data_IF_038803522059
#
_entry.id   IF_038803522059
#
_cell.length_a   1.000
_cell.length_b   1.000
_cell.length_c   1.000
_cell.angle_alpha   90.00
_cell.angle_beta   90.00
_cell.angle_gamma   90.00
#
_symmetry.space_group_name_H-M   'P 1'
#
loop_
_entity.id
_entity.type
_entity.pdbx_description
1 polymer ?
#
# COMPACT_ATOMS: atom_id res chain seq x y z
N UNK A 1 -18.49 0.87 -18.77
CA UNK A 1 -18.28 2.22 -18.58
C UNK A 1 -17.27 2.05 -17.46
N UNK A 2 -16.25 2.78 -17.16
CA UNK A 2 -15.65 3.11 -16.00
C UNK A 2 -16.18 2.89 -15.32
N UNK A 3 -15.52 2.45 -14.27
CA UNK A 3 -15.70 1.67 -12.36
C UNK A 3 -14.65 2.50 -11.69
N UNK A 4 -15.04 2.60 -10.69
CA UNK A 4 -13.86 2.72 -9.43
C UNK A 4 -13.45 1.62 -8.70
N UNK A 5 -12.28 1.17 -8.97
CA UNK A 5 -11.67 0.37 -7.68
C UNK A 5 -11.18 1.31 -6.41
N UNK A 6 -11.79 0.70 -5.20
CA UNK A 6 -11.36 1.22 -4.14
C UNK A 6 -10.58 0.25 -3.25
N UNK A 7 -9.13 0.21 -2.54
CA UNK A 7 -8.51 -0.69 -2.33
C UNK A 7 -7.86 -0.40 -0.50
N UNK A 8 -8.24 -1.15 -0.11
CA UNK A 8 -8.04 -0.53 1.37
C UNK A 8 -7.46 -1.22 2.41
N UNK A 9 -6.17 -0.95 1.92
CA UNK A 9 -5.15 -2.07 2.94
C UNK A 9 -5.11 -2.02 4.69
N UNK A 10 -5.74 -2.32 5.80
CA UNK A 10 -5.56 -2.41 7.07
C UNK A 10 -4.28 -2.19 7.18
N UNK A 11 -3.69 -1.67 8.37
CA UNK A 11 -3.08 -2.25 9.32
C UNK A 11 -2.82 -3.40 10.05
N UNK A 12 -2.22 -3.72 10.47
CA UNK A 12 -1.60 -5.47 11.41
C UNK A 12 -2.33 -5.33 12.30
N UNK A 13 -2.73 -6.65 12.83
CA UNK A 13 -3.88 -7.03 13.80
C UNK A 13 -5.69 -6.38 13.31
N UNK A 14 -5.34 -5.41 12.48
CA UNK A 14 -6.71 -4.69 11.95
C UNK A 14 -7.70 -5.30 11.24
N UNK A 15 -8.98 -5.27 11.63
CA UNK A 15 -9.57 -6.29 10.71
C UNK A 15 -11.08 -5.19 10.81
N UNK A 16 -11.60 -5.43 9.66
CA UNK A 16 -13.39 -4.41 9.35
C UNK A 16 -14.04 -5.07 11.07
N UNK A 17 -14.86 -6.06 11.31
CA UNK A 17 -15.52 -6.17 12.03
C UNK A 17 -14.94 -5.80 13.32
N UNK A 18 -13.94 -5.33 14.01
CA UNK A 18 -13.17 -5.12 15.28
C UNK A 18 -14.12 -3.69 15.48
N UNK A 19 -14.18 -4.13 17.58
CA UNK A 19 -15.17 -2.94 17.70
C UNK A 19 -14.76 -1.44 17.62
N UNK A 20 -13.64 -1.33 17.64
CA UNK A 20 -12.83 -0.05 17.50
C UNK A 20 -12.21 -0.08 15.88
N UNK A 21 -13.31 0.51 14.89
CA UNK A 21 -12.87 0.59 13.46
C UNK A 21 -11.68 1.52 13.27
N UNK A 22 -10.36 1.43 12.33
CA UNK A 22 -9.31 2.40 11.66
C UNK A 22 -10.35 3.05 10.45
N UNK A 23 -9.70 4.23 10.16
CA UNK A 23 -10.00 5.16 9.13
C UNK A 23 -9.99 4.25 7.87
N UNK A 24 -9.02 3.16 7.65
CA UNK A 24 -9.12 2.82 6.25
C UNK A 24 -10.23 1.56 6.21
N UNK A 25 -11.06 1.04 7.76
CA UNK A 25 -11.97 0.35 7.69
C UNK A 25 -13.62 1.20 7.49
N UNK A 26 -13.61 2.18 7.96
CA UNK A 26 -14.24 3.50 8.14
C UNK A 26 -14.22 3.65 6.51
N UNK A 27 -13.49 3.97 5.88
CA UNK A 27 -13.73 4.39 4.50
C UNK A 27 -14.19 3.26 3.56
N UNK A 28 -13.19 1.60 3.62
CA UNK A 28 -14.55 0.68 2.87
C UNK A 28 -15.85 0.63 3.20
N UNK A 29 -16.33 0.87 4.25
CA UNK A 29 -17.64 0.80 4.66
C UNK A 29 -18.19 1.95 4.29
N UNK A 30 -17.79 3.06 4.39
CA UNK A 30 -18.52 4.41 3.40
C UNK A 30 -18.56 4.46 2.15
N UNK A 31 -17.75 3.48 1.23
CA UNK A 31 -17.93 3.51 -0.18
C UNK A 31 -19.09 2.60 -0.49
N UNK A 32 -20.62 3.32 -1.17
CA UNK A 32 -21.10 2.33 -1.49
C UNK A 32 -20.74 1.05 -2.35
N UNK A 33 -20.87 -0.03 -3.00
CA UNK A 33 -20.75 -0.86 -3.76
C UNK A 33 -21.62 -1.04 -4.66
N UNK A 34 -21.81 -0.31 -6.31
CA UNK A 34 -22.69 -0.82 -7.15
C UNK A 34 -22.66 0.79 -7.73
N UNK A 35 -24.00 0.97 -8.14
CA UNK A 35 -23.85 2.70 -9.11
C UNK A 35 -24.11 3.73 -8.11
N UNK A 36 -22.83 4.52 -7.94
CA UNK A 36 -22.91 5.60 -6.98
C UNK A 36 -22.83 6.95 -7.64
N UNK A 37 -23.29 7.97 -8.17
CA UNK A 37 -23.06 9.28 -8.57
C UNK A 37 -22.89 8.62 -10.06
N UNK A 38 -23.72 7.72 -10.72
CA UNK A 38 -23.98 6.90 -12.46
C UNK A 38 -22.52 6.40 -12.51
N UNK A 39 -21.37 6.29 -11.69
CA UNK A 39 -20.30 5.11 -11.68
C UNK A 39 -20.24 4.07 -10.91
N UNK A 40 -20.23 2.52 -11.32
CA UNK A 40 -19.94 1.47 -10.26
C UNK A 40 -18.40 1.68 -9.82
N UNK A 41 -18.70 1.09 -8.45
CA UNK A 41 -17.61 1.25 -7.48
C UNK A 41 -17.79 -0.32 -7.24
N UNK A 42 -16.29 -0.25 -7.04
CA UNK A 42 -15.87 -2.34 -6.00
C UNK A 42 -15.12 -1.57 -5.02
N UNK A 43 -15.06 -2.27 -3.73
CA UNK A 43 -14.02 -2.12 -2.84
C UNK A 43 -13.79 -3.71 -2.34
N UNK A 44 -12.14 -3.30 -2.37
CA UNK A 44 -11.73 -4.33 -1.66
C UNK A 44 -10.95 -3.86 -0.46
N UNK A 45 -11.20 -4.87 0.53
CA UNK A 45 -11.06 -4.51 1.50
C UNK A 45 -9.65 -5.62 2.51
N UNK A 46 -8.69 -5.51 2.77
CA UNK A 46 -7.80 -6.52 2.66
C UNK A 46 -7.53 -6.02 4.69
N UNK A 47 -7.43 -7.12 5.43
CA UNK A 47 -7.42 -7.31 6.73
C UNK A 47 -5.74 -6.91 6.91
N UNK A 48 -5.40 -6.48 7.79
CA UNK A 48 -3.91 -5.89 8.26
C UNK A 48 -3.24 -7.40 8.65
N UNK A 49 -1.55 -7.66 7.92
CA UNK A 49 -0.85 -8.82 8.75
C UNK A 49 -0.93 -9.12 10.22
N UNK A 50 -1.03 -10.54 10.34
CA UNK A 50 -1.56 -11.25 11.67
C UNK A 50 -2.99 -11.19 11.75
N UNK A 51 -3.92 -10.63 11.31
CA UNK A 51 -5.22 -11.70 11.48
C UNK A 51 -5.42 -12.31 11.18
N UNK A 52 -5.06 -13.62 9.71
CA UNK A 52 -4.99 -14.82 9.66
C UNK A 52 -4.76 -15.63 10.90
N UNK A 53 -5.52 -17.03 11.19
CA UNK A 53 -4.95 -17.76 12.42
C UNK A 53 -3.59 -18.34 12.45
N UNK A 54 -3.34 -18.45 11.55
CA UNK A 54 -1.97 -19.39 10.85
C UNK A 54 -0.50 -18.25 11.17
N UNK A 55 -0.69 -16.68 11.31
CA UNK A 55 -0.17 -15.87 10.79
C UNK A 55 0.30 -15.26 12.47
N UNK A 56 -0.51 -15.41 13.47
CA UNK A 56 -0.77 -15.25 14.86
C UNK A 56 0.78 -15.48 15.77
N UNK A 57 1.61 -16.66 15.08
CA UNK A 57 2.66 -16.94 15.81
C UNK A 57 3.80 -16.98 15.53
N UNK A 58 4.46 -16.43 14.91
CA UNK A 58 5.57 -16.30 14.19
C UNK A 58 6.55 -14.69 13.24
N UNK A 59 7.49 -14.36 14.01
CA UNK A 59 7.51 -12.86 13.80
C UNK A 59 8.97 -12.98 12.66
N UNK A 60 8.80 -14.23 12.29
CA UNK A 60 8.95 -14.01 10.49
C UNK A 60 8.40 -14.18 9.84
N UNK A 61 6.98 -14.30 9.96
CA UNK A 61 6.09 -14.42 8.79
C UNK A 61 5.52 -12.80 8.84
N UNK A 62 6.21 -11.85 9.49
CA UNK A 62 5.63 -10.55 9.29
C UNK A 62 5.97 -9.56 7.61
N UNK A 63 7.49 -9.58 7.13
CA UNK A 63 7.35 -9.60 5.74
C UNK A 63 7.21 -10.45 4.54
N UNK A 64 6.87 -11.91 4.70
CA UNK A 64 6.31 -12.66 3.67
C UNK A 64 4.59 -12.36 3.51
N UNK A 65 4.30 -11.90 5.11
CA UNK A 65 2.75 -11.24 5.50
C UNK A 65 2.40 -10.47 4.12
N UNK A 66 3.23 -9.59 4.56
CA UNK A 66 3.00 -7.86 4.00
C UNK A 66 3.38 -8.23 2.03
N UNK A 67 4.58 -9.19 1.65
CA UNK A 67 4.27 -9.64 0.09
C UNK A 67 2.69 -9.97 0.02
N UNK A 68 2.29 -11.07 0.59
CA UNK A 68 1.20 -11.56 0.41
C UNK A 68 -0.05 -10.42 0.14
N UNK A 69 0.27 -9.61 1.62
CA UNK A 69 -0.71 -8.43 1.17
C UNK A 69 -0.88 -7.53 -0.04
N UNK A 70 0.57 -7.50 -0.77
CA UNK A 70 0.54 -6.81 -1.70
C UNK A 70 0.36 -7.40 -2.86
N UNK A 71 0.24 -8.81 -2.86
CA UNK A 71 0.20 -9.77 -4.22
C UNK A 71 -1.35 -10.08 -4.23
N UNK A 72 -2.10 -10.67 -3.14
CA UNK A 72 -3.54 -10.47 -2.61
C UNK A 72 -4.91 -8.95 -3.52
N UNK A 73 -3.86 -8.23 -2.82
CA UNK A 73 -4.54 -6.67 -3.84
C UNK A 73 -4.41 -6.26 -5.34
N UNK A 74 -2.96 -7.24 -5.58
CA UNK A 74 -3.02 -6.87 -7.16
C UNK A 74 -3.38 -7.78 -7.66
N UNK A 75 -3.73 -9.17 -7.00
CA UNK A 75 -5.05 -10.35 -7.92
C UNK A 75 -5.85 -9.93 -8.31
N UNK A 76 -6.37 -8.80 -7.28
CA UNK A 76 -8.06 -7.99 -6.95
C UNK A 76 -7.95 -7.46 -8.45
N UNK A 77 -6.83 -6.65 -8.69
CA UNK A 77 -6.79 -5.78 -9.88
C UNK A 77 -6.41 -6.37 -10.80
N UNK A 78 -5.99 -7.52 -10.99
CA UNK A 78 -5.96 -8.29 -12.23
C UNK A 78 -7.47 -8.90 -12.57
N UNK A 79 -8.11 -9.32 -11.65
CA UNK A 79 -9.41 -10.11 -11.87
C UNK A 79 -10.71 -9.31 -12.15
N UNK A 80 -10.06 -7.52 -12.03
CA UNK A 80 -11.57 -6.71 -11.71
C UNK A 80 -11.16 -5.32 -13.05
N UNK A 81 -10.05 -5.18 -12.68
CA UNK A 81 -9.85 -4.03 -13.76
C UNK A 81 -10.01 -4.04 -15.31
N UNK A 82 -10.48 -3.33 -15.89
CA UNK A 82 -10.94 -2.82 -16.81
C UNK A 82 -10.22 -1.60 -17.64
N UNK A 83 -9.77 -1.37 -18.59
CA UNK A 83 -9.06 -0.37 -19.23
C UNK A 83 -10.16 1.29 -19.09
N UNK A 84 -9.65 2.04 -18.63
CA UNK A 84 -9.82 3.18 -17.93
C UNK A 84 -10.66 3.40 -16.68
N UNK A 85 -10.73 2.52 -16.09
CA UNK A 85 -11.20 2.72 -14.48
C UNK A 85 -10.50 3.07 -13.59
N UNK A 86 -10.77 3.93 -12.65
CA UNK A 86 -10.20 4.48 -11.51
C UNK A 86 -9.68 3.88 -10.55
N UNK A 87 -8.16 4.12 -10.19
CA UNK A 87 -7.97 3.64 -8.59
C UNK A 87 -7.67 4.37 -7.66
N UNK A 88 -8.12 4.14 -6.64
CA UNK A 88 -8.08 4.41 -5.54
C UNK A 88 -7.65 3.87 -4.61
N UNK A 89 -6.72 3.82 -3.72
CA UNK A 89 -5.77 3.39 -2.76
C UNK A 89 -5.71 4.11 -1.31
N UNK A 90 -6.09 2.94 -0.32
CA UNK A 90 -5.97 3.69 1.30
C UNK A 90 -5.31 2.44 1.93
N UNK A 91 -4.58 3.19 2.80
CA UNK A 91 -4.22 2.46 3.63
C UNK A 91 -3.57 2.79 5.27
N UNK A 92 -3.34 2.09 6.10
CA UNK A 92 -2.77 2.90 7.74
C UNK A 92 -1.67 1.70 8.12
N UNK A 93 -0.80 2.67 8.60
CA UNK A 93 0.56 1.86 9.35
C UNK A 93 1.29 0.96 7.98
N UNK A 94 1.28 -0.49 8.38
CA UNK A 94 1.34 -1.37 7.42
C UNK A 94 0.87 -1.71 6.33
N UNK A 95 -0.29 -1.06 6.15
CA UNK A 95 -1.37 -1.14 5.11
C UNK A 95 -1.12 -0.15 4.60
N UNK A 96 -1.00 1.20 4.47
CA UNK A 96 -0.28 1.98 3.92
C UNK A 96 1.63 1.83 3.09
N UNK A 97 1.77 1.21 3.92
CA UNK A 97 2.87 0.58 2.96
C UNK A 97 2.44 -0.77 2.02
N UNK A 98 1.66 -1.85 2.13
CA UNK A 98 1.05 -2.07 1.57
C UNK A 98 0.25 -1.35 0.04
N UNK A 99 -0.53 -0.35 0.12
CA UNK A 99 -0.99 0.65 -1.04
C UNK A 99 -0.13 1.37 -1.35
N UNK A 100 1.37 1.59 -1.15
CA UNK A 100 2.55 2.13 -1.69
C UNK A 100 3.10 1.14 -2.58
N UNK A 101 3.40 -0.07 -1.95
CA UNK A 101 4.00 -0.85 -2.71
C UNK A 101 3.44 -1.34 -4.08
N UNK A 102 1.58 -1.50 -3.90
CA UNK A 102 0.75 -1.89 -4.36
C UNK A 102 0.93 -1.03 -5.96
N UNK A 103 1.23 0.31 -5.76
CA UNK A 103 1.09 1.52 -6.41
C UNK A 103 2.44 1.35 -7.00
N UNK A 104 3.81 1.43 -6.14
CA UNK A 104 4.83 0.46 -7.09
C UNK A 104 5.03 -0.17 -8.14
N UNK A 105 4.27 -1.39 -7.60
CA UNK A 105 3.75 -2.62 -8.80
C UNK A 105 3.24 -2.31 -9.74
N UNK A 106 1.96 -1.46 -9.79
CA UNK A 106 0.99 -1.25 -11.34
C UNK A 106 2.29 -0.08 -11.64
N UNK A 107 3.03 1.13 -11.13
CA UNK A 107 4.25 1.53 -12.30
C UNK A 107 4.75 0.39 -12.75
N UNK A 108 5.34 -0.22 -12.26
CA UNK A 108 6.58 -1.03 -13.03
C UNK A 108 5.81 -1.91 -14.05
N UNK A 109 4.61 -2.93 -13.24
CA UNK A 109 4.49 -3.52 -14.09
C UNK A 109 2.98 -3.56 -14.72
N UNK A 110 2.00 -2.32 -14.83
CA UNK A 110 0.54 -2.02 -15.68
C UNK A 110 0.00 -3.56 -14.38
N UNK A 111 -1.52 -3.31 -14.53
CA UNK A 111 -1.97 -4.00 -14.29
C UNK A 111 -2.40 -5.14 -15.10
N UNK A 112 -1.73 -6.32 -15.06
CA UNK A 112 -2.18 -7.39 -15.65
C UNK A 112 -3.22 -7.89 -16.20
N UNK A 113 -3.39 -8.04 -17.27
CA UNK A 113 -4.55 -8.96 -18.19
C UNK A 113 -4.31 -10.30 -17.22
N UNK A 114 -6.30 -10.40 -17.51
CA UNK A 114 -6.63 -12.05 -16.88
C UNK A 114 -6.05 -12.67 -17.16
N UNK A 115 -5.78 -13.01 -18.62
CA UNK A 115 -5.26 -13.99 -19.53
C UNK A 115 -3.66 -14.24 -18.99
N UNK A 116 -2.95 -13.20 -18.32
CA UNK A 116 -1.64 -13.27 -17.97
C UNK A 116 -1.09 -13.18 -16.62
N UNK A 117 -2.43 -13.51 -15.71
CA UNK A 117 -2.35 -13.99 -14.17
C UNK A 117 -1.32 -14.59 -13.62
N UNK A 118 -0.83 -15.79 -14.51
CA UNK A 118 0.37 -16.70 -13.95
C UNK A 118 1.68 -16.02 -14.13
N UNK A 119 1.62 -14.55 -14.53
CA UNK A 119 3.05 -13.96 -14.54
C UNK A 119 3.07 -12.90 -13.25
N UNK A 120 2.30 -13.24 -11.86
CA UNK A 120 2.28 -12.17 -11.23
C UNK A 120 3.54 -12.27 -10.37
N UNK A 121 4.35 -13.60 -10.24
CA UNK A 121 5.60 -13.96 -9.52
C UNK A 121 6.83 -13.20 -10.26
N UNK A 122 6.55 -12.96 -11.47
CA UNK A 122 7.48 -12.41 -12.47
C UNK A 122 7.35 -11.12 -12.58
N UNK A 123 5.90 -10.11 -12.35
CA UNK A 123 5.56 -9.18 -11.92
C UNK A 123 6.19 -8.68 -10.77
N UNK A 124 6.22 -9.74 -9.73
CA UNK A 124 6.44 -9.31 -8.16
C UNK A 124 7.86 -9.05 -8.56
N UNK A 125 8.65 -10.10 -9.19
CA UNK A 125 10.28 -10.20 -9.08
C UNK A 125 11.11 -9.28 -9.60
N UNK A 126 10.11 -8.60 -11.00
CA UNK A 126 10.46 -7.18 -11.44
C UNK A 126 10.32 -6.02 -10.77
N UNK A 127 9.59 -5.57 -9.97
CA UNK A 127 9.36 -4.81 -9.22
C UNK A 127 10.15 -4.79 -7.89
N UNK A 128 10.39 -5.95 -7.53
CA UNK A 128 11.35 -6.17 -6.07
C UNK A 128 13.01 -5.72 -6.62
N UNK A 129 13.18 -6.32 -7.69
CA UNK A 129 14.37 -5.81 -8.51
C UNK A 129 14.79 -4.27 -8.45
N UNK A 130 15.98 -3.80 -7.82
CA UNK A 130 16.30 -2.78 -7.51
C UNK A 130 17.04 -1.79 -8.46
N UNK A 131 17.23 -2.66 -9.28
CA UNK A 131 18.20 -2.17 -10.72
C UNK A 131 17.56 -1.56 -11.51
N UNK A 132 16.23 -2.41 -11.79
CA UNK A 132 15.44 -2.38 -12.73
C UNK A 132 14.02 -1.10 -12.14
N UNK A 133 14.59 0.05 -12.44
CA UNK A 133 13.63 1.41 -12.39
C UNK A 133 12.30 1.09 -13.65
N UNK A 134 11.19 1.56 -12.99
CA UNK A 134 9.94 2.20 -13.89
C UNK A 134 10.00 2.08 -15.09
N UNK A 135 10.52 3.33 -15.39
CA UNK A 135 11.43 3.58 -16.76
C UNK A 135 12.23 2.96 -17.37
N UNK A 136 12.81 1.93 -16.93
CA UNK A 136 13.84 0.60 -17.58
C UNK A 136 12.75 0.25 -18.56
N UNK A 137 13.76 -0.66 -19.56
CA UNK A 137 13.32 -1.57 -20.45
C UNK A 137 12.74 -2.73 -20.36
N UNK A 138 12.89 -3.28 -19.73
CA UNK A 138 12.22 -4.53 -18.65
C UNK A 138 10.98 -4.58 -18.36
N UNK A 139 10.93 -3.34 -17.47
CA UNK A 139 9.82 -2.90 -16.68
C UNK A 139 8.52 -2.32 -17.86
N UNK A 140 8.97 -1.36 -19.21
CA UNK A 140 8.21 -1.15 -20.14
C UNK A 140 7.94 -2.55 -21.13
N UNK A 141 8.62 -2.93 -21.39
CA UNK A 141 8.20 -4.14 -22.54
C UNK A 141 7.39 -4.96 -21.32
N UNK A 142 7.67 -5.48 -20.13
CA UNK A 142 6.43 -6.36 -19.45
C UNK A 142 5.22 -5.45 -19.59
N UNK A 143 5.14 -4.25 -19.22
CA UNK A 143 3.82 -3.73 -19.39
C UNK A 143 2.65 -3.64 -20.66
N UNK A 144 4.10 -3.36 -21.61
CA UNK A 144 3.39 -3.13 -23.04
C UNK A 144 2.68 -4.73 -23.64
N UNK A 145 3.50 -5.35 -23.14
CA UNK A 145 3.29 -7.09 -23.10
C UNK A 145 2.50 -7.95 -22.64
N UNK A 146 2.05 -7.73 -21.56
CA UNK A 146 1.31 -8.07 -20.11
C UNK A 146 0.75 -8.01 -19.65
N UNK A 147 0.58 -6.32 -19.77
CA UNK A 147 -0.43 -5.32 -18.62
C UNK A 147 -1.17 -4.35 -19.31
N UNK A 148 -2.35 -3.71 -18.57
CA UNK A 148 -2.89 -2.63 -18.87
C UNK A 148 -1.85 -1.20 -18.30
N UNK A 149 -1.57 -0.34 -18.68
CA UNK A 149 -1.08 0.90 -18.18
C UNK A 149 -2.03 1.85 -17.85
N UNK A 150 -2.09 1.84 -16.45
CA UNK A 150 -2.60 3.21 -16.34
C UNK A 150 -2.31 3.86 -15.05
N UNK A 151 -3.12 5.05 -14.76
CA UNK A 151 -2.61 6.23 -13.65
C UNK A 151 -3.39 5.43 -12.12
N UNK A 152 -2.63 6.02 -11.47
CA UNK A 152 -3.41 5.89 -9.99
C UNK A 152 -4.36 6.91 -9.52
N UNK A 153 -5.20 6.89 -9.40
CA UNK A 153 -6.38 8.47 -9.48
C UNK A 153 -5.97 8.83 -8.01
N UNK A 154 -5.86 8.26 -7.08
CA UNK A 154 -5.62 8.73 -5.55
C UNK A 154 -4.78 7.58 -4.53
N UNK A 155 -4.55 8.18 -3.99
CA UNK A 155 -3.37 6.80 -2.46
C UNK A 155 -4.19 8.09 -1.60
N UNK A 156 -4.65 7.56 0.03
CA UNK A 156 -4.81 7.98 0.78
C UNK A 156 -4.13 7.25 2.26
N UNK A 157 -3.47 7.70 2.62
CA UNK A 157 -2.46 6.93 4.01
C UNK A 157 -2.46 7.72 4.77
N UNK A 158 -2.32 6.85 6.24
CA UNK A 158 -2.47 7.23 7.52
C UNK A 158 -0.66 6.52 7.97
N UNK A 159 -0.27 7.26 8.40
CA UNK A 159 1.23 7.48 9.16
C UNK A 159 1.69 5.94 9.05
N UNK A 160 2.11 6.11 7.24
CA UNK A 160 3.19 4.89 7.02
C UNK A 160 4.33 5.04 7.95
N UNK A 161 4.08 3.24 8.10
CA UNK A 161 5.30 2.79 8.74
C UNK A 161 6.62 2.03 7.76
N UNK A 162 7.62 2.33 7.51
CA UNK A 162 8.25 1.80 6.51
C UNK A 162 9.78 1.08 7.14
N UNK A 163 9.75 0.84 8.43
CA UNK A 163 10.39 0.06 9.31
C UNK A 163 9.80 -1.53 8.94
N UNK A 164 10.18 -2.50 8.17
CA UNK A 164 9.93 -3.55 8.16
C UNK A 164 11.29 -4.04 9.06
N UNK A 165 11.04 -4.57 10.66
CA UNK A 165 11.46 -5.64 10.94
C UNK A 165 10.74 -5.73 12.50
N UNK A 166 11.44 -7.06 12.55
CA UNK A 166 10.80 -7.69 13.93
C UNK A 166 11.27 -6.56 15.16
N UNK A 167 10.46 -5.97 15.37
CA UNK A 167 10.95 -5.40 16.58
C UNK A 167 11.99 -6.05 17.17
N UNK A 168 13.45 -5.58 17.88
CA UNK A 168 14.56 -5.81 18.41
C UNK A 168 13.98 -6.87 19.85
N UNK A 169 13.40 -7.86 19.27
CA UNK A 169 13.18 -9.14 20.40
C UNK A 169 14.26 -10.09 20.55
N UNK A 170 14.97 -10.33 19.57
CA UNK A 170 16.08 -11.42 19.56
C UNK A 170 17.62 -10.42 20.34
N UNK A 171 18.15 -11.48 20.81
CA UNK A 171 19.52 -11.40 21.75
C UNK A 171 20.33 -10.50 20.95
N UNK A 172 21.22 -9.29 21.38
CA UNK A 172 21.59 -8.30 20.49
C UNK A 172 23.00 -8.83 19.73
N UNK A 173 23.29 -10.47 19.82
CA UNK A 173 24.16 -11.04 18.53
C UNK A 173 23.87 -11.36 17.23
N UNK A 174 22.21 -11.42 17.10
CA UNK A 174 21.54 -11.59 15.63
C UNK A 174 21.02 -10.19 15.19
N UNK A 175 21.56 -8.93 16.06
CA UNK A 175 21.35 -7.15 14.71
C UNK A 175 21.56 -7.33 13.25
N UNK A 176 22.84 -7.83 13.58
CA UNK A 176 23.69 -8.20 12.00
C UNK A 176 22.33 -9.12 10.81
N UNK A 177 21.68 -10.33 10.94
CA UNK A 177 21.08 -10.65 10.04
C UNK A 177 19.69 -10.15 10.19
N UNK A 178 19.16 -9.79 11.54
CA UNK A 178 18.05 -8.80 11.31
C UNK A 178 18.27 -7.92 11.04
N UNK A 179 19.44 -7.30 10.49
CA UNK A 179 19.41 -5.57 9.63
C UNK A 179 19.48 -5.91 8.13
N UNK A 180 19.79 -7.14 7.70
CA UNK A 180 20.07 -7.73 6.58
C UNK A 180 18.45 -8.20 5.74
N UNK A 181 18.01 -8.85 6.87
CA UNK A 181 16.76 -8.72 7.02
C UNK A 181 15.75 -7.38 5.94
N UNK A 182 15.83 -6.44 7.01
CA UNK A 182 15.16 -5.34 7.37
C UNK A 182 15.45 -4.62 5.60
N UNK A 183 16.89 -4.36 5.47
CA UNK A 183 17.39 -3.89 4.28
C UNK A 183 16.62 -4.37 3.00
N UNK A 184 16.16 -5.81 3.04
CA UNK A 184 15.34 -6.54 1.71
C UNK A 184 14.39 -5.70 1.71
N UNK A 185 13.33 -5.34 3.08
CA UNK A 185 11.94 -5.41 2.95
C UNK A 185 11.98 -3.80 3.41
N UNK A 186 12.75 -3.07 3.56
CA UNK A 186 12.43 -1.42 3.05
C UNK A 186 11.88 -1.22 1.67
N UNK A 187 11.35 0.29 1.88
CA UNK A 187 10.18 0.66 0.31
C UNK A 187 11.41 0.75 -0.21
N UNK A 188 10.79 0.13 -1.54
CA UNK A 188 11.43 0.09 -2.83
C UNK A 188 11.76 1.04 -3.24
N UNK A 189 11.12 2.12 -2.98
CA UNK A 189 11.03 4.06 -3.68
C UNK A 189 9.87 4.70 -2.87
N UNK A 190 10.98 5.61 -1.59
CA UNK A 190 9.72 6.71 -1.84
C UNK A 190 9.75 7.73 -2.39
N UNK A 191 10.04 7.82 -3.54
CA UNK A 191 9.62 8.83 -4.67
C UNK A 191 8.13 8.63 -5.11
N UNK A 192 7.68 9.25 -5.20
CA UNK A 192 6.06 9.26 -5.76
C UNK A 192 6.01 8.81 -7.08
N UNK A 193 5.41 7.97 -8.19
CA UNK A 193 4.88 7.84 -9.08
C UNK A 193 4.86 8.90 -9.80
N UNK A 194 5.07 9.21 -11.06
CA UNK A 194 4.27 10.26 -11.92
C UNK A 194 3.03 9.98 -12.75
N UNK A 195 2.58 8.67 -11.96
CA UNK A 195 1.28 7.98 -12.52
C UNK A 195 0.56 8.11 -11.32
N UNK A 196 0.53 8.62 -10.39
CA UNK A 196 0.26 9.16 -9.39
C UNK A 196 -0.76 10.21 -9.45
N UNK A 197 -1.87 10.64 -9.67
CA UNK A 197 -2.34 11.94 -9.38
C UNK A 197 -2.58 13.14 -8.58
N UNK A 198 -2.90 11.92 -7.29
CA UNK A 198 -2.95 12.69 -6.28
C UNK A 198 -2.36 11.95 -5.22
N UNK A 199 -1.72 11.80 -3.99
CA UNK A 199 -1.33 11.09 -2.61
C UNK A 199 -1.71 12.37 -1.56
N UNK A 200 -1.95 11.36 -0.85
CA UNK A 200 -2.25 12.41 1.12
C UNK A 200 -2.11 11.21 1.70
N UNK A 201 -1.12 12.21 2.60
CA UNK A 201 -0.27 11.65 3.94
C UNK A 201 -0.91 12.51 5.28
N UNK A 202 -1.54 11.57 5.59
CA UNK A 202 -1.89 11.99 7.31
C UNK A 202 -1.06 11.12 8.39
N UNK A 203 0.07 12.57 9.38
CA UNK A 203 1.20 11.70 9.82
C UNK A 203 0.85 11.94 11.62
N UNK A 204 1.49 11.35 12.18
CA UNK A 204 1.19 11.32 13.81
C UNK A 204 2.28 12.15 14.33
N UNK A 205 2.33 13.70 14.91
CA UNK A 205 3.28 14.47 15.37
C UNK A 205 3.63 13.31 16.55
N UNK A 206 3.00 13.03 17.81
CA UNK A 206 3.32 12.66 18.94
C UNK A 206 3.66 11.08 19.01
N UNK A 207 4.10 10.66 17.96
CA UNK A 207 4.22 9.08 18.29
C UNK A 207 6.28 8.95 18.06
N UNK A 208 5.89 8.55 19.20
CA UNK A 208 7.69 8.66 19.77
C UNK A 208 8.22 7.64 19.56
N UNK A 209 7.32 6.44 19.53
CA UNK A 209 8.44 4.61 19.18
C UNK A 209 8.93 4.57 17.61
N UNK A 210 10.32 4.61 18.18
CA UNK A 210 11.20 4.88 16.76
C UNK A 210 11.13 3.85 15.89
N UNK A 211 10.08 2.72 16.18
CA UNK A 211 9.35 1.32 15.49
C UNK A 211 8.56 1.85 14.53
N UNK A 212 7.69 3.09 15.09
CA UNK A 212 6.74 3.77 14.24
C UNK A 212 7.34 4.85 13.64
N UNK A 213 8.63 5.09 13.04
CA UNK A 213 9.14 6.24 12.47
C UNK A 213 7.99 6.49 11.40
N UNK A 214 8.04 7.72 10.69
CA UNK A 214 7.16 7.22 9.51
C UNK A 214 8.00 7.40 8.16
N UNK A 215 7.44 6.74 7.26
CA UNK A 215 8.01 7.26 5.60
C UNK A 215 7.66 8.52 5.00
N UNK A 216 8.33 9.28 5.05
CA UNK A 216 7.46 10.40 4.09
C UNK A 216 7.22 9.72 2.30
N UNK A 217 6.95 10.55 1.72
CA UNK A 217 6.87 10.72 0.48
C UNK A 217 8.01 11.90 -0.31
N UNK A 218 8.53 11.64 -1.52
CA UNK A 218 9.14 12.12 -2.04
C UNK A 218 8.60 13.10 -3.32
N UNK A 219 8.52 14.15 -3.98
CA UNK A 219 7.89 14.31 -4.99
C UNK A 219 8.54 14.69 -6.09
N UNK A 220 8.72 13.81 -7.16
CA UNK A 220 9.66 14.03 -8.47
C UNK A 220 9.47 15.72 -8.89
N UNK A 221 10.81 16.28 -9.11
CA UNK A 221 11.15 17.39 -9.98
C UNK A 221 9.98 17.43 -11.40
N UNK A 222 9.00 18.47 -11.44
CA UNK A 222 8.33 18.50 -12.35
C UNK A 222 7.31 17.88 -12.46
N UNK A 223 6.37 17.21 -11.12
CA UNK A 223 5.47 16.37 -11.13
C UNK A 223 4.45 17.36 -10.63
N UNK A 224 4.11 18.27 -9.53
CA UNK A 224 3.63 18.93 -9.65
C UNK A 224 3.04 20.26 -10.81
N UNK A 225 3.76 20.63 -11.13
CA UNK A 225 3.88 21.36 -12.84
C UNK A 225 3.09 20.55 -13.47
N UNK A 226 3.03 19.28 -13.71
CA UNK A 226 2.32 18.28 -14.31
C UNK A 226 0.77 18.13 -14.22
N UNK A 227 0.13 18.71 -12.45
CA UNK A 227 -0.73 18.21 -12.16
C UNK A 227 -0.61 17.11 -10.87
N UNK A 228 0.29 16.70 -10.85
CA UNK A 228 0.35 16.16 -9.60
C UNK A 228 0.49 16.62 -8.37
N UNK A 229 -0.57 16.19 -7.12
CA UNK A 229 -1.14 16.36 -5.70
C UNK A 229 -0.17 15.74 -4.67
N UNK A 230 0.80 16.52 -4.43
CA UNK A 230 1.08 15.89 -2.85
C UNK A 230 1.19 16.05 -1.92
N UNK A 231 0.56 15.89 -0.49
CA UNK A 231 0.03 16.32 0.60
C UNK A 231 0.70 15.37 1.81
N UNK A 232 1.14 16.17 2.81
CA UNK A 232 2.21 15.31 3.52
C UNK A 232 1.89 16.24 5.10
N UNK A 233 0.42 15.79 5.85
CA UNK A 233 0.21 16.92 7.15
C UNK A 233 0.69 15.91 8.18
N UNK A 234 0.84 16.94 9.28
CA UNK A 234 1.11 16.56 10.62
C UNK A 234 -0.14 16.53 11.39
N UNK A 235 -0.61 15.95 12.39
CA UNK A 235 -1.71 16.02 13.19
C UNK A 235 -1.37 15.34 14.62
N UNK A 236 -2.10 16.46 15.55
CA UNK A 236 -1.93 15.90 17.09
C UNK A 236 -2.51 14.30 17.02
N UNK A 237 -1.84 13.79 18.07
CA UNK A 237 -1.81 12.50 18.50
C UNK A 237 -0.55 11.46 17.93
N UNK A 238 -0.97 10.48 18.67
CA UNK A 238 -0.24 9.17 18.74
C UNK A 238 -0.90 8.09 17.21
N UNK A 239 -0.01 7.22 16.83
CA UNK A 239 -0.26 6.20 15.70
C UNK A 239 -1.47 6.06 15.61
N UNK A 240 -2.12 5.80 16.45
CA UNK A 240 -3.75 5.16 15.99
C UNK A 240 -4.85 6.13 16.18
N UNK A 241 -4.19 7.42 17.09
CA UNK A 241 -5.02 8.66 16.73
C UNK A 241 -5.43 9.39 15.39
N UNK A 242 -4.44 9.17 14.68
CA UNK A 242 -4.60 9.70 13.29
C UNK A 242 -5.14 8.11 12.37
N UNK A 243 -4.69 7.29 12.99
CA UNK A 243 -5.06 5.52 11.93
C UNK A 243 -6.13 5.22 12.30
N UNK A 244 -6.87 5.82 13.46
CA UNK A 244 -8.23 5.03 14.37
C UNK A 244 -7.40 3.75 14.88
N UNK A 245 -8.56 3.01 15.08
CA UNK A 245 -8.56 1.98 16.36
C UNK A 245 -8.73 2.25 17.63
N UNK A 246 -8.46 3.00 17.97
CA UNK A 246 -9.07 3.41 19.66
C UNK A 246 -10.34 3.51 19.82
N UNK A 247 -10.92 3.27 20.87
CA UNK A 247 -12.41 3.08 21.14
C UNK A 247 -12.96 4.43 21.44
N UNK A 248 -12.03 5.75 21.78
CA UNK A 248 -12.07 6.92 21.82
C UNK A 248 -11.88 7.64 20.31
N UNK A 249 -12.68 8.49 19.56
CA UNK A 249 -12.09 8.75 18.58
C UNK A 249 -12.77 10.49 17.68
N UNK A 250 -11.34 11.48 17.94
CA UNK A 250 -11.86 12.81 17.42
C UNK A 250 -11.34 13.30 16.36
N UNK A 251 -10.50 12.45 15.22
CA UNK A 251 -10.29 12.66 13.95
C UNK A 251 -11.09 11.95 12.90
#
# INVERSE_FOLDING_TARGET
MAKRLVVCCDGTWNFADQPSKTNVSKVALSVHSGPAGGKDQRVYYHGGVGTRRTERLRGGAFGVGLSRNVIDAYRFLIETYEPDDELFLFGFSRGAFTARSLAGLVRNCGVLRPDQAARVEEAWALYRDRTERPSGAASALFRRSYAHETYIDFIGVWDTVGALGIPDLGPGWLGPVVKQFNHRWEFHDTTLSKWVKGAFHALAIDEQRSAFQPTLWHQQPGAAEQGQELKQVWFAGSHCDVGGGYKETGL
#
